data_IF_370971346213
#
_entry.id   IF_370971346213
#
_cell.length_a   1.000
_cell.length_b   1.000
_cell.length_c   1.000
_cell.angle_alpha   90.00
_cell.angle_beta   90.00
_cell.angle_gamma   90.00
#
_symmetry.space_group_name_H-M   'P 1'
#
loop_
_entity.id
_entity.type
_entity.pdbx_description
1 polymer ?
#
# COMPACT_ATOMS: atom_id res chain seq x y z
N UNK A 1 -43.24 -3.64 4.00
CA UNK A 1 -42.92 -4.48 3.27
C UNK A 1 -41.32 -4.85 3.82
N UNK A 2 -41.62 -6.55 3.73
CA UNK A 2 -40.42 -6.78 4.52
C UNK A 2 -38.88 -6.60 3.64
N UNK A 3 -38.12 -5.76 4.35
CA UNK A 3 -36.49 -5.67 3.52
C UNK A 3 -35.59 -6.55 4.40
N UNK A 4 -34.60 -6.73 3.22
CA UNK A 4 -33.52 -7.83 3.31
C UNK A 4 -32.37 -7.58 3.23
N UNK A 5 -31.71 -7.32 4.31
CA UNK A 5 -29.76 -6.55 3.85
C UNK A 5 -29.08 -7.71 3.83
N UNK A 6 -29.03 -7.82 2.35
CA UNK A 6 -27.49 -9.08 1.54
C UNK A 6 -26.11 -8.21 2.49
N UNK A 7 -25.37 -8.97 2.77
CA UNK A 7 -23.86 -7.86 2.76
C UNK A 7 -23.28 -7.55 1.29
N UNK A 8 -22.52 -6.66 1.27
CA UNK A 8 -21.81 -6.22 0.24
C UNK A 8 -22.50 -5.55 -0.92
N UNK A 9 -24.12 -6.30 -0.81
CA UNK A 9 -25.08 -5.83 -1.90
C UNK A 9 -26.19 -4.89 -1.73
N UNK A 10 -26.63 -4.74 -1.04
CA UNK A 10 -27.55 -3.92 -0.31
C UNK A 10 -28.89 -4.21 0.58
N UNK A 11 -29.56 -3.09 0.31
CA UNK A 11 -31.16 -3.88 0.74
C UNK A 11 -32.57 -3.90 -0.22
N UNK A 12 -32.69 -4.92 0.25
CA UNK A 12 -33.93 -5.29 -1.18
C UNK A 12 -34.97 -5.06 0.00
N UNK A 13 -36.12 -5.45 -1.20
CA UNK A 13 -37.97 -5.98 -1.54
C UNK A 13 -38.22 -7.17 -1.23
N UNK A 14 -38.58 -7.82 -0.98
CA UNK A 14 -38.93 -9.24 -1.23
C UNK A 14 -39.26 -9.76 -2.77
N UNK A 15 -40.32 -8.87 -3.11
CA UNK A 15 -40.46 -8.76 -4.66
C UNK A 15 -39.24 -8.80 -5.50
N UNK A 16 -38.07 -8.39 -5.59
CA UNK A 16 -36.71 -8.60 -6.01
C UNK A 16 -35.43 -9.64 -5.98
N UNK A 17 -35.89 -10.23 -4.46
CA UNK A 17 -35.27 -11.80 -4.03
C UNK A 17 -36.03 -13.08 -4.71
N UNK A 18 -35.13 -13.80 -5.46
CA UNK A 18 -35.62 -15.25 -5.62
C UNK A 18 -36.04 -15.88 -3.98
N UNK A 19 -36.78 -16.77 -4.14
CA UNK A 19 -37.26 -17.04 -3.17
C UNK A 19 -36.19 -17.53 -2.44
N UNK A 20 -35.38 -18.70 -2.80
CA UNK A 20 -34.39 -19.40 -2.68
C UNK A 20 -33.01 -18.32 -1.72
N UNK A 21 -32.99 -16.61 -2.11
CA UNK A 21 -32.26 -15.99 -1.33
C UNK A 21 -33.18 -16.15 0.38
N UNK A 22 -34.33 -15.58 0.03
CA UNK A 22 -35.55 -15.55 1.24
C UNK A 22 -35.42 -16.65 2.27
N UNK A 23 -35.09 -17.83 1.71
CA UNK A 23 -34.83 -18.86 2.02
C UNK A 23 -33.72 -19.64 3.20
N UNK A 24 -32.53 -18.95 2.74
CA UNK A 24 -31.19 -18.84 3.12
C UNK A 24 -31.08 -17.75 4.15
N UNK A 25 -32.06 -16.33 4.06
CA UNK A 25 -31.73 -15.33 4.77
C UNK A 25 -32.54 -15.58 5.78
N UNK A 26 -33.91 -16.31 5.88
CA UNK A 26 -34.21 -16.60 7.32
C UNK A 26 -34.07 -17.55 7.77
N UNK A 27 -32.84 -18.25 7.53
CA UNK A 27 -32.26 -20.04 7.65
C UNK A 27 -33.45 -20.97 7.73
N UNK A 28 -34.17 -21.01 6.81
CA UNK A 28 -34.88 -21.83 6.26
C UNK A 28 -34.79 -23.01 5.69
N UNK A 29 -34.03 -23.69 5.97
CA UNK A 29 -33.38 -25.11 5.49
C UNK A 29 -34.69 -25.70 4.84
N UNK A 30 -35.77 -26.13 5.61
CA UNK A 30 -36.88 -26.78 4.81
C UNK A 30 -37.12 -26.42 3.74
N UNK A 31 -37.43 -24.62 3.87
CA UNK A 31 -38.27 -24.22 2.52
C UNK A 31 -36.92 -24.47 1.09
N UNK A 32 -35.71 -24.26 1.63
CA UNK A 32 -34.55 -24.41 0.70
C UNK A 32 -34.70 -25.35 -0.09
N UNK A 33 -34.84 -27.01 0.84
CA UNK A 33 -34.67 -28.22 0.95
C UNK A 33 -35.86 -28.27 -0.76
N UNK A 34 -36.81 -27.59 -0.60
CA UNK A 34 -38.21 -27.83 -1.46
C UNK A 34 -38.22 -27.28 -2.90
N UNK A 35 -36.98 -25.76 -2.76
CA UNK A 35 -36.99 -24.97 -3.78
C UNK A 35 -36.12 -25.75 -4.66
N UNK A 36 -34.72 -26.09 -4.46
CA UNK A 36 -33.76 -26.82 -4.70
C UNK A 36 -33.94 -27.77 -4.90
N UNK A 37 -34.55 -29.37 -4.43
CA UNK A 37 -34.44 -30.32 -4.73
C UNK A 37 -33.24 -31.59 -5.10
N UNK A 38 -33.08 -31.90 -6.29
CA UNK A 38 -31.95 -32.31 -6.52
C UNK A 38 -31.17 -31.09 -6.98
N UNK A 39 -31.67 -30.00 -7.57
CA UNK A 39 -30.62 -29.05 -8.04
C UNK A 39 -29.71 -27.89 -7.20
N UNK A 40 -28.87 -28.70 -6.42
CA UNK A 40 -28.40 -28.22 -4.99
C UNK A 40 -27.81 -26.95 -5.67
N UNK A 41 -26.74 -27.02 -7.06
CA UNK A 41 -26.70 -25.65 -7.79
C UNK A 41 -26.99 -25.01 -8.35
N UNK A 42 -28.26 -24.68 -8.39
CA UNK A 42 -29.48 -24.09 -9.27
C UNK A 42 -28.76 -22.29 -8.65
N UNK A 43 -29.09 -21.89 -9.62
CA UNK A 43 -29.05 -20.53 -10.31
C UNK A 43 -30.24 -19.81 -9.61
N UNK A 44 -30.26 -19.05 -8.34
CA UNK A 44 -30.72 -18.18 -7.97
C UNK A 44 -30.44 -16.48 -8.14
N UNK A 45 -31.80 -15.24 -7.78
CA UNK A 45 -30.87 -14.42 -8.30
C UNK A 45 -31.42 -13.38 -7.65
N UNK A 46 -30.97 -11.85 -7.19
CA UNK A 46 -31.37 -10.57 -7.01
C UNK A 46 -31.52 -9.80 -8.25
N UNK A 47 -32.93 -9.85 -8.31
CA UNK A 47 -33.90 -9.21 -9.77
C UNK A 47 -33.62 -7.53 -9.42
N UNK A 48 -33.67 -7.09 -10.24
CA UNK A 48 -33.05 -5.20 -10.72
C UNK A 48 -33.03 -4.73 -12.16
N UNK A 49 -32.41 -3.93 -12.20
CA UNK A 49 -32.03 -3.35 -13.63
C UNK A 49 -31.00 -4.25 -14.22
N UNK A 50 -30.09 -4.74 -13.44
CA UNK A 50 -28.79 -5.47 -13.22
C UNK A 50 -29.15 -6.74 -12.54
N UNK A 51 -29.56 -8.06 -12.78
CA UNK A 51 -29.53 -8.84 -12.41
C UNK A 51 -28.17 -9.33 -12.14
N UNK A 52 -28.35 -9.59 -10.33
CA UNK A 52 -27.30 -10.52 -9.76
C UNK A 52 -27.42 -12.00 -9.47
N UNK A 53 -26.77 -12.99 -10.15
CA UNK A 53 -27.16 -14.16 -9.96
C UNK A 53 -25.89 -14.84 -9.07
N UNK A 54 -26.77 -15.65 -8.20
CA UNK A 54 -25.74 -16.75 -7.35
C UNK A 54 -25.73 -17.70 -7.60
N UNK A 55 -25.07 -18.77 -6.64
CA UNK A 55 -25.21 -20.31 -5.79
C UNK A 55 -25.84 -20.36 -4.51
N UNK A 56 -26.66 -20.91 -4.48
CA UNK A 56 -27.21 -21.29 -3.31
C UNK A 56 -26.04 -21.09 -1.60
N UNK A 57 -24.72 -21.83 -2.04
CA UNK A 57 -23.47 -21.97 -1.43
C UNK A 57 -22.97 -19.73 -1.08
N UNK A 58 -23.11 -19.71 -2.18
CA UNK A 58 -22.47 -18.24 -2.09
C UNK A 58 -23.18 -16.84 -1.24
N UNK A 59 -24.73 -17.37 -1.46
CA UNK A 59 -25.63 -16.26 -0.50
C UNK A 59 -25.12 -17.02 0.65
N UNK A 60 -25.66 -18.66 0.83
CA UNK A 60 -25.34 -18.81 2.60
C UNK A 60 -24.20 -18.47 2.97
N UNK A 61 -22.66 -17.88 2.25
CA UNK A 61 -21.65 -17.35 2.84
C UNK A 61 -21.82 -16.08 3.28
N UNK A 62 -21.97 -15.42 2.34
CA UNK A 62 -22.37 -14.01 2.35
C UNK A 62 -23.78 -13.30 3.73
N UNK A 63 -24.22 -14.43 3.76
CA UNK A 63 -25.42 -14.28 5.27
C UNK A 63 -24.58 -15.15 6.47
N UNK A 64 -23.57 -15.91 6.01
CA UNK A 64 -22.91 -16.71 7.55
C UNK A 64 -24.01 -17.69 8.17
N UNK A 65 -24.78 -18.37 6.87
CA UNK A 65 -25.83 -19.49 7.22
C UNK A 65 -25.15 -20.35 7.86
N UNK A 66 -24.82 -20.98 8.70
CA UNK A 66 -24.03 -22.22 9.10
C UNK A 66 -24.66 -23.32 8.38
N UNK A 67 -26.27 -23.67 9.35
CA UNK A 67 -26.50 -25.00 9.25
C UNK A 67 -27.05 -25.10 7.37
N UNK A 68 -27.35 -24.27 6.69
CA UNK A 68 -27.45 -24.30 5.41
C UNK A 68 -25.96 -24.28 4.72
N UNK A 69 -25.19 -23.31 4.68
CA UNK A 69 -23.38 -23.65 4.26
C UNK A 69 -23.30 -25.68 4.42
N UNK A 70 -23.24 -25.79 5.80
CA UNK A 70 -22.99 -27.27 6.08
C UNK A 70 -24.25 -28.30 5.13
N UNK A 71 -25.39 -28.42 4.94
CA UNK A 71 -26.50 -28.47 4.03
C UNK A 71 -25.57 -28.90 2.61
N UNK A 72 -25.36 -27.31 1.97
CA UNK A 72 -24.75 -27.47 0.88
C UNK A 72 -23.50 -28.04 0.70
N UNK A 73 -22.61 -28.26 1.69
CA UNK A 73 -21.40 -29.29 1.58
C UNK A 73 -21.85 -30.62 1.39
N UNK A 74 -22.27 -31.21 2.41
CA UNK A 74 -23.17 -32.54 2.50
C UNK A 74 -23.33 -32.60 1.30
N UNK A 75 -24.30 -32.06 0.58
CA UNK A 75 -24.78 -32.48 -0.81
C UNK A 75 -24.03 -32.03 -2.23
N UNK A 76 -22.56 -31.79 -1.84
CA UNK A 76 -21.80 -31.47 -2.91
C UNK A 76 -22.12 -30.02 -3.91
N UNK A 77 -22.61 -29.12 -3.30
CA UNK A 77 -22.49 -27.84 -3.52
C UNK A 77 -21.06 -27.69 -4.11
N UNK A 78 -21.19 -26.59 -5.48
CA UNK A 78 -19.62 -26.47 -6.01
C UNK A 78 -19.11 -25.72 -5.42
N UNK A 79 -17.64 -25.88 -5.17
CA UNK A 79 -16.75 -24.55 -4.54
C UNK A 79 -15.92 -23.90 -5.47
N UNK A 80 -16.72 -23.72 -6.81
CA UNK A 80 -16.07 -23.03 -7.63
C UNK A 80 -16.12 -21.55 -8.29
N UNK A 81 -17.16 -21.46 -8.03
CA UNK A 81 -17.52 -19.97 -8.13
C UNK A 81 -17.47 -19.97 -9.26
N UNK A 82 -18.52 -18.66 -10.03
CA UNK A 82 -19.11 -18.78 -11.38
C UNK A 82 -18.99 -17.29 -11.26
N UNK A 83 -19.51 -16.46 -10.58
CA UNK A 83 -19.65 -14.99 -11.20
C UNK A 83 -19.26 -13.86 -9.97
N UNK A 84 -18.84 -14.14 -8.87
CA UNK A 84 -18.09 -13.70 -7.62
C UNK A 84 -16.95 -14.05 -7.00
N UNK A 85 -16.43 -13.43 -6.11
CA UNK A 85 -15.15 -13.79 -5.63
C UNK A 85 -15.63 -15.48 -5.41
N UNK A 86 -14.27 -16.36 -5.43
CA UNK A 86 -14.65 -17.74 -5.42
C UNK A 86 -15.61 -17.95 -3.69
N UNK A 87 -16.36 -19.08 -3.61
CA UNK A 87 -16.83 -19.40 -2.16
C UNK A 87 -15.95 -19.35 -1.12
N UNK A 88 -14.55 -19.96 -1.12
CA UNK A 88 -13.40 -19.81 -0.19
C UNK A 88 -12.98 -18.25 0.19
N UNK A 89 -13.24 -17.65 -0.55
CA UNK A 89 -12.55 -16.24 -0.73
C UNK A 89 -14.26 -15.49 0.03
N UNK A 90 -15.18 -15.53 0.04
CA UNK A 90 -16.44 -15.69 1.03
C UNK A 90 -16.56 -15.65 1.75
N UNK A 91 -15.90 -17.20 2.47
CA UNK A 91 -15.96 -17.45 3.47
C UNK A 91 -14.95 -17.02 4.08
N UNK A 92 -13.90 -16.66 3.77
CA UNK A 92 -12.33 -16.10 5.14
C UNK A 92 -13.32 -14.67 4.58
N UNK A 93 -13.89 -13.86 4.26
CA UNK A 93 -14.46 -12.66 4.57
C UNK A 93 -15.56 -12.75 5.34
N UNK A 94 -16.94 -13.17 5.06
CA UNK A 94 -17.92 -13.37 6.10
C UNK A 94 -18.33 -13.96 7.12
N UNK A 95 -17.36 -15.08 6.80
CA UNK A 95 -17.60 -16.24 7.40
C UNK A 95 -16.95 -16.68 8.84
N UNK A 96 -16.82 -17.48 10.03
CA UNK A 96 -16.14 -17.99 10.85
C UNK A 96 -15.25 -18.99 10.99
N UNK A 97 -14.44 -18.97 11.21
CA UNK A 97 -12.96 -20.13 11.16
C UNK A 97 -13.56 -21.24 11.28
N UNK A 98 -14.62 -21.77 11.30
CA UNK A 98 -15.07 -23.26 11.23
C UNK A 98 -15.36 -23.81 9.86
N UNK A 99 -16.21 -22.51 9.25
CA UNK A 99 -16.55 -22.60 7.80
C UNK A 99 -15.26 -22.27 7.06
N UNK A 100 -14.12 -21.52 7.52
CA UNK A 100 -13.11 -21.65 6.99
C UNK A 100 -12.46 -22.79 6.44
N UNK A 101 -12.44 -23.51 7.53
CA UNK A 101 -11.86 -25.24 7.67
C UNK A 101 -12.41 -25.81 6.85
N UNK A 102 -14.08 -25.86 6.60
CA UNK A 102 -14.50 -26.70 5.77
C UNK A 102 -13.94 -26.55 4.25
N UNK A 103 -13.19 -25.78 3.81
CA UNK A 103 -12.77 -25.40 2.58
C UNK A 103 -10.81 -26.46 2.60
N UNK A 104 -10.57 -27.17 3.37
CA UNK A 104 -9.24 -27.12 3.65
C UNK A 104 -8.95 -28.12 2.23
N UNK A 105 -9.17 -28.79 1.59
CA UNK A 105 -8.72 -29.28 0.36
C UNK A 105 -9.03 -28.41 -0.93
N UNK A 106 -10.10 -27.28 -1.01
CA UNK A 106 -9.58 -26.16 -1.81
C UNK A 106 -8.61 -25.24 -1.87
N UNK A 107 -8.14 -24.81 -0.58
CA UNK A 107 -6.95 -23.98 0.28
C UNK A 107 -5.60 -24.76 -0.20
N UNK A 108 -5.58 -26.46 -0.72
CA UNK A 108 -4.31 -27.12 -0.69
C UNK A 108 -3.78 -26.79 -2.47
N UNK A 109 -5.07 -26.72 -2.99
CA UNK A 109 -4.88 -26.42 -4.18
C UNK A 109 -4.81 -25.35 -5.07
N UNK A 110 -4.50 -23.82 -3.94
CA UNK A 110 -4.44 -22.65 -4.53
C UNK A 110 -2.74 -22.38 -4.76
N UNK A 111 -2.45 -21.77 -5.43
CA UNK A 111 -1.06 -21.39 -5.80
C UNK A 111 -0.39 -20.34 -4.89
N UNK A 112 0.64 -19.48 -4.74
CA UNK A 112 1.27 -19.21 -3.51
C UNK A 112 0.68 -17.41 -3.30
N UNK A 113 0.07 -17.19 -4.98
CA UNK A 113 -0.30 -15.82 -5.09
C UNK A 113 -1.65 -15.71 -4.35
N UNK A 114 -2.88 -16.80 -4.88
CA UNK A 114 -3.96 -16.98 -4.15
C UNK A 114 -4.05 -17.16 -2.65
N UNK A 115 -3.12 -17.79 -2.13
CA UNK A 115 -2.58 -18.21 -0.57
C UNK A 115 -2.78 -17.06 0.18
N UNK A 116 -2.00 -15.63 -0.34
CA UNK A 116 -1.56 -13.98 -0.05
C UNK A 116 -2.78 -13.62 -0.17
N UNK A 117 -3.30 -13.52 -1.42
CA UNK A 117 -4.75 -12.82 -1.31
C UNK A 117 -5.96 -13.39 -0.22
N UNK A 118 -5.90 -14.62 -0.04
CA UNK A 118 -6.64 -15.25 0.88
C UNK A 118 -6.46 -14.61 2.42
N UNK A 119 -5.02 -14.60 2.76
CA UNK A 119 -4.67 -13.83 4.15
C UNK A 119 -4.95 -12.37 3.91
N UNK A 120 -4.64 -11.46 2.87
CA UNK A 120 -4.75 -10.41 2.89
C UNK A 120 -6.66 -10.30 3.11
N UNK A 121 -7.56 -11.10 2.55
CA UNK A 121 -9.12 -10.69 2.39
C UNK A 121 -9.00 -11.39 3.99
N UNK A 122 -8.89 -12.53 4.63
CA UNK A 122 -8.95 -12.30 6.03
C UNK A 122 -8.43 -11.24 6.92
N UNK A 123 -7.33 -10.76 6.62
CA UNK A 123 -7.61 -9.21 7.28
C UNK A 123 -8.72 -8.00 7.21
N UNK A 124 -8.80 -7.97 6.26
CA UNK A 124 -9.90 -7.25 6.13
C UNK A 124 -11.71 -7.70 5.92
N UNK A 125 -11.70 -9.29 6.37
CA UNK A 125 -13.19 -9.50 6.82
C UNK A 125 -13.61 -9.12 7.97
N UNK A 126 -15.26 -9.80 8.22
CA UNK A 126 -15.35 -9.94 9.26
C UNK A 126 -15.04 -9.98 10.95
N UNK A 127 -14.39 -11.41 10.31
CA UNK A 127 -13.35 -12.41 11.22
C UNK A 127 -12.21 -12.29 11.31
N UNK A 128 -11.27 -11.17 11.56
CA UNK A 128 -10.11 -10.79 11.46
C UNK A 128 -9.27 -12.50 12.57
N UNK A 129 -9.24 -11.67 13.29
CA UNK A 129 -8.28 -12.69 14.50
C UNK A 129 -8.77 -14.53 14.23
N UNK A 130 -9.72 -14.49 14.38
CA UNK A 130 -10.34 -15.94 14.44
C UNK A 130 -9.75 -16.44 12.68
N UNK A 131 -10.09 -16.28 11.52
CA UNK A 131 -9.96 -16.12 10.10
C UNK A 131 -8.25 -16.16 9.89
N UNK A 132 -7.47 -15.32 10.64
CA UNK A 132 -6.34 -15.61 10.09
C UNK A 132 -5.66 -16.42 10.83
N UNK A 133 -5.44 -17.32 12.08
CA UNK A 133 -5.64 -18.11 13.16
C UNK A 133 -6.00 -19.96 12.17
N UNK A 134 -7.25 -19.65 12.03
CA UNK A 134 -8.02 -21.08 10.47
C UNK A 134 -6.87 -21.34 9.62
N UNK A 135 -6.40 -19.53 9.12
CA UNK A 135 -5.52 -19.85 7.74
C UNK A 135 -4.06 -20.49 8.03
N UNK A 136 -3.57 -19.89 9.43
CA UNK A 136 -2.64 -20.12 9.95
C UNK A 136 -2.22 -22.06 9.65
N UNK A 137 -3.66 -22.40 10.48
CA UNK A 137 -3.69 -24.04 10.95
C UNK A 137 -3.67 -24.65 9.68
N UNK A 138 -3.86 -24.30 8.66
CA UNK A 138 -3.88 -24.58 7.60
C UNK A 138 -2.90 -24.76 6.25
N UNK A 139 -2.03 -23.82 7.00
CA UNK A 139 -0.18 -23.77 6.14
C UNK A 139 -0.33 -22.74 5.15
N UNK A 140 -1.16 -21.54 5.51
CA UNK A 140 -1.10 -20.31 4.97
C UNK A 140 -0.71 -19.52 5.87
N UNK A 141 0.44 -19.18 6.57
CA UNK A 141 0.99 -18.14 7.64
C UNK A 141 1.33 -17.02 7.35
N UNK A 142 1.52 -16.14 8.38
CA UNK A 142 1.60 -14.51 8.59
C UNK A 142 3.27 -14.55 8.03
N UNK A 143 3.93 -15.68 8.94
CA UNK A 143 4.99 -15.78 8.42
C UNK A 143 5.80 -15.86 6.92
N UNK A 144 5.10 -16.39 6.01
CA UNK A 144 5.16 -16.83 4.40
C UNK A 144 4.43 -15.13 3.84
N UNK A 145 2.98 -15.05 4.02
CA UNK A 145 2.18 -13.86 3.21
C UNK A 145 2.25 -12.93 3.73
N UNK A 146 2.46 -12.51 4.98
CA UNK A 146 1.92 -11.30 5.79
C UNK A 146 2.81 -10.06 5.45
N UNK A 147 3.88 -10.12 5.33
CA UNK A 147 4.61 -8.87 4.56
C UNK A 147 3.96 -7.89 4.21
N UNK A 148 3.23 -7.91 3.18
CA UNK A 148 2.30 -6.90 2.49
C UNK A 148 1.48 -6.42 3.53
N UNK A 149 0.56 -6.84 5.03
CA UNK A 149 -0.51 -6.50 5.71
C UNK A 149 0.69 -5.67 6.85
N UNK A 150 1.55 -5.80 6.99
CA UNK A 150 2.47 -5.38 8.03
C UNK A 150 2.91 -4.42 7.34
N UNK A 151 3.13 -4.18 5.45
CA UNK A 151 3.41 -2.76 5.20
C UNK A 151 2.43 -1.97 5.48
N UNK A 152 0.85 -2.27 5.35
CA UNK A 152 -0.71 -1.79 5.26
C UNK A 152 -0.69 -1.24 7.18
N UNK A 153 -0.32 -1.90 7.77
CA UNK A 153 -0.65 -1.64 9.40
C UNK A 153 0.39 -0.70 9.54
N UNK A 154 1.60 -0.47 9.20
CA UNK A 154 2.57 0.83 9.42
C UNK A 154 2.25 1.90 8.62
N UNK A 155 1.62 1.73 7.26
CA UNK A 155 0.78 2.79 7.28
C UNK A 155 -0.71 3.00 7.43
N UNK A 156 -0.75 2.36 8.34
CA UNK A 156 -2.07 3.01 8.89
C UNK A 156 -2.15 3.27 10.67
N UNK A 157 -0.47 3.51 10.61
CA UNK A 157 0.04 3.40 12.30
C UNK A 157 -1.07 2.49 13.10
N UNK A 158 -1.18 1.73 12.51
CA UNK A 158 -1.81 0.29 13.83
C UNK A 158 -0.92 -0.77 13.91
N UNK A 159 -0.30 -0.18 15.92
CA UNK A 159 1.05 -0.61 16.00
C UNK A 159 0.68 -1.53 16.52
N UNK A 160 -1.04 -2.38 17.35
CA UNK A 160 -0.88 -3.41 17.30
C UNK A 160 -1.03 -4.57 16.33
N UNK A 161 -1.61 -4.40 15.60
CA UNK A 161 -1.24 -5.12 14.08
C UNK A 161 -0.05 -5.06 13.75
N UNK A 162 0.41 -4.12 13.60
CA UNK A 162 2.11 -4.38 13.61
C UNK A 162 3.06 -5.23 14.11
N UNK A 163 2.64 -5.56 15.96
CA UNK A 163 3.60 -6.14 16.58
C UNK A 163 2.83 -7.73 16.53
N UNK A 164 1.61 -7.85 16.16
CA UNK A 164 1.19 -8.89 15.94
C UNK A 164 1.85 -9.48 14.85
N UNK A 165 2.13 -9.06 13.73
CA UNK A 165 2.67 -9.27 12.63
C UNK A 165 4.05 -9.81 12.65
N UNK A 166 5.00 -8.90 13.62
CA UNK A 166 5.88 -9.36 13.48
C UNK A 166 6.50 -10.31 14.29
N UNK A 167 5.47 -10.30 15.36
CA UNK A 167 5.53 -11.47 16.67
C UNK A 167 5.50 -12.90 15.72
N UNK A 168 4.47 -12.79 15.12
CA UNK A 168 4.37 -14.49 13.83
C UNK A 168 5.10 -14.14 13.23
N UNK A 169 6.24 -13.61 12.50
CA UNK A 169 7.38 -13.33 11.88
C UNK A 169 7.23 -13.17 10.42
N UNK A 170 6.23 -11.97 9.81
CA UNK A 170 6.16 -11.05 9.26
C UNK A 170 7.26 -10.66 8.80
N UNK A 171 7.53 -10.66 6.77
CA UNK A 171 8.41 -10.61 5.91
C UNK A 171 8.73 -8.80 6.65
N UNK A 172 9.77 -8.88 7.40
CA UNK A 172 10.01 -6.80 7.85
C UNK A 172 10.41 -6.22 6.88
N UNK A 173 11.04 -7.28 5.76
CA UNK A 173 11.71 -6.08 4.34
C UNK A 173 10.82 -6.16 3.46
N UNK A 174 9.19 -6.65 3.67
CA UNK A 174 8.49 -7.18 2.79
C UNK A 174 8.43 -5.29 1.58
N UNK A 175 9.12 -5.92 -0.13
CA UNK A 175 8.86 -4.46 -0.90
C UNK A 175 8.09 -4.76 -2.42
N UNK A 176 7.69 -5.73 -2.52
CA UNK A 176 6.75 -6.17 -3.78
C UNK A 176 5.81 -4.69 -3.66
N UNK A 177 5.80 -4.57 -5.40
CA UNK A 177 5.09 -3.65 -5.48
C UNK A 177 3.64 -3.80 -5.72
N UNK A 178 2.43 -2.86 -5.26
CA UNK A 178 0.93 -3.23 -5.96
C UNK A 178 0.71 -2.34 -6.22
N UNK A 179 -0.69 -2.05 -6.25
CA UNK A 179 -1.44 -0.89 -6.50
C UNK A 179 -1.83 0.49 -5.90
N UNK A 180 -1.00 0.42 -4.60
CA UNK A 180 -1.19 1.17 -3.27
C UNK A 180 0.28 1.76 -3.44
N UNK A 181 1.04 0.78 -3.19
CA UNK A 181 2.32 0.65 -2.70
C UNK A 181 3.24 0.67 -4.35
N UNK A 182 3.31 0.85 -4.79
CA UNK A 182 3.92 1.23 -6.51
C UNK A 182 5.13 1.59 -6.61
N UNK A 183 5.98 2.08 -5.53
CA UNK A 183 6.95 2.57 -5.10
C UNK A 183 8.10 1.51 -4.82
N UNK A 184 7.00 0.49 -4.41
CA UNK A 184 8.30 -0.77 -3.92
C UNK A 184 8.53 -0.35 -1.91
N UNK A 185 7.84 0.59 -1.54
CA UNK A 185 7.98 1.19 -0.19
C UNK A 185 8.43 -0.29 0.59
N UNK A 186 8.98 -0.37 2.09
CA UNK A 186 8.86 -1.47 3.16
C UNK A 186 7.96 -1.13 4.31
N UNK A 187 7.65 -1.81 4.85
CA UNK A 187 7.21 -1.29 6.17
C UNK A 187 7.67 -0.37 6.87
N UNK A 188 8.97 -0.02 6.95
CA UNK A 188 9.65 0.86 7.75
C UNK A 188 9.69 2.34 6.74
N UNK A 189 9.70 2.44 5.73
CA UNK A 189 9.45 3.24 5.06
C UNK A 189 8.47 4.08 5.39
N UNK A 190 7.11 3.33 4.97
CA UNK A 190 5.63 3.86 5.44
C UNK A 190 5.55 4.60 6.60
N UNK A 191 6.08 3.77 8.14
CA UNK A 191 5.95 4.16 9.18
C UNK A 191 6.88 5.35 9.50
N UNK A 192 7.55 5.87 8.40
CA UNK A 192 8.64 7.04 8.13
C UNK A 192 7.95 7.79 7.77
N UNK A 193 7.22 7.48 6.46
CA UNK A 193 5.97 8.26 5.77
C UNK A 193 5.40 9.11 6.92
N UNK A 194 4.72 8.11 7.87
CA UNK A 194 3.94 8.66 8.94
C UNK A 194 4.43 9.07 10.50
N UNK A 195 5.27 9.55 10.08
CA UNK A 195 6.25 10.23 10.79
C UNK A 195 6.26 9.14 12.79
N UNK A 196 6.18 7.74 12.62
CA UNK A 196 5.20 6.98 13.26
C UNK A 196 6.81 6.37 13.91
N UNK A 197 7.48 6.87 15.36
CA UNK A 197 8.93 6.92 15.53
C UNK A 197 8.85 5.49 16.14
N UNK A 198 7.43 5.32 17.27
CA UNK A 198 7.64 3.55 17.43
C UNK A 198 6.95 2.26 16.26
N UNK A 199 6.29 2.77 15.76
CA UNK A 199 6.54 1.59 14.84
C UNK A 199 7.87 1.32 14.27
N UNK A 200 8.50 2.58 13.77
CA UNK A 200 9.91 2.56 13.42
C UNK A 200 10.86 1.90 14.47
N UNK A 201 10.95 2.38 15.74
CA UNK A 201 11.51 1.54 16.41
C UNK A 201 11.17 -0.09 16.48
N UNK A 202 9.37 -0.39 16.38
CA UNK A 202 9.20 -2.01 16.35
C UNK A 202 10.04 -2.82 15.52
N UNK A 203 10.28 -1.79 14.15
CA UNK A 203 10.38 -2.31 12.94
C UNK A 203 11.77 -2.96 13.05
N UNK A 204 12.98 -2.31 13.25
CA UNK A 204 14.31 -1.88 13.63
C UNK A 204 14.81 -3.23 14.44
N UNK A 205 13.81 -3.25 15.97
CA UNK A 205 14.19 -4.21 16.84
C UNK A 205 13.89 -5.82 16.01
N UNK A 206 12.86 -5.42 14.92
CA UNK A 206 12.51 -7.00 14.39
C UNK A 206 13.64 -7.26 12.80
N UNK A 207 14.52 -6.53 13.08
CA UNK A 207 15.52 -6.90 11.81
C UNK A 207 14.80 -5.80 10.27
N UNK A 208 14.15 -4.76 10.45
CA UNK A 208 13.76 -4.04 9.09
C UNK A 208 15.44 -3.70 8.93
N UNK A 209 16.02 -3.79 7.67
CA UNK A 209 17.13 -3.36 6.96
C UNK A 209 16.95 -1.64 6.62
N UNK A 210 17.36 -0.50 6.97
CA UNK A 210 17.44 0.41 6.94
C UNK A 210 18.14 1.15 5.24
N UNK A 211 18.94 0.06 4.92
CA UNK A 211 19.58 0.62 3.71
C UNK A 211 18.35 0.35 1.99
N UNK A 212 17.18 -0.57 2.35
CA UNK A 212 16.29 -0.52 1.63
C UNK A 212 16.24 0.39 0.95
N UNK A 213 15.97 0.69 -0.34
CA UNK A 213 15.39 1.71 -1.25
C UNK A 213 14.41 1.58 -1.94
N UNK A 214 13.23 2.35 -2.00
CA UNK A 214 12.07 2.03 -2.81
C UNK A 214 12.63 2.77 -4.16
N UNK A 215 11.59 2.21 -5.36
CA UNK A 215 11.85 3.34 -6.52
C UNK A 215 12.72 4.64 -7.00
N UNK A 216 12.51 5.33 -5.99
CA UNK A 216 12.47 6.79 -5.76
C UNK A 216 13.87 7.23 -5.35
N UNK A 217 14.45 6.10 -4.97
CA UNK A 217 15.76 5.83 -4.43
C UNK A 217 16.00 6.15 -2.67
N UNK A 218 15.07 6.47 -2.04
CA UNK A 218 14.81 7.07 -0.76
C UNK A 218 14.43 5.71 0.03
N UNK A 219 15.85 5.92 1.46
CA UNK A 219 15.51 5.18 2.26
C UNK A 219 14.89 5.61 3.46
N UNK A 220 14.65 4.93 4.67
CA UNK A 220 14.46 4.91 5.45
C UNK A 220 15.27 6.39 6.04
N UNK A 221 16.28 6.95 6.56
CA UNK A 221 17.14 8.22 6.67
C UNK A 221 16.47 8.94 5.97
N UNK A 222 16.99 9.00 4.17
CA UNK A 222 16.40 9.96 3.39
C UNK A 222 15.03 10.26 3.75
N UNK A 223 13.82 9.62 3.93
CA UNK A 223 12.90 9.96 3.80
C UNK A 223 12.87 10.66 4.88
N UNK A 224 13.14 10.45 6.18
CA UNK A 224 13.16 11.15 7.71
C UNK A 224 13.27 11.88 7.37
N UNK A 225 14.80 12.92 6.85
CA UNK A 225 15.06 13.67 6.34
C UNK A 225 14.13 14.78 5.26
N UNK A 226 13.50 14.23 4.42
CA UNK A 226 12.69 14.88 3.45
C UNK A 226 11.75 15.49 4.35
N UNK A 227 10.81 14.37 5.08
CA UNK A 227 9.96 15.23 6.40
C UNK A 227 10.34 15.97 7.07
N UNK A 228 11.13 16.01 7.24
CA UNK A 228 12.10 17.33 8.37
C UNK A 228 11.80 16.78 9.92
N UNK A 229 11.58 14.82 9.84
CA UNK A 229 11.04 14.49 11.25
C UNK A 229 12.88 13.85 12.58
N UNK A 230 12.88 15.17 13.19
CA UNK A 230 14.04 15.50 14.07
C UNK A 230 14.37 14.14 14.60
N UNK A 231 12.76 13.62 14.98
CA UNK A 231 13.90 12.21 16.19
C UNK A 231 13.37 11.23 15.15
N UNK A 232 13.36 11.14 14.04
CA UNK A 232 13.47 9.69 13.44
C UNK A 232 14.89 9.58 12.75
N UNK A 233 15.19 10.98 12.32
CA UNK A 233 16.25 11.02 11.76
C UNK A 233 17.55 10.73 12.78
N UNK A 234 17.55 11.58 13.87
CA UNK A 234 18.34 11.25 14.95
C UNK A 234 18.22 9.59 15.66
N UNK A 235 17.35 8.82 15.68
CA UNK A 235 17.08 7.12 15.59
C UNK A 235 17.78 7.04 14.83
N UNK A 236 17.27 7.20 13.38
CA UNK A 236 17.77 6.15 12.15
C UNK A 236 19.30 6.43 11.84
N UNK A 237 19.97 7.53 12.23
CA UNK A 237 21.18 7.45 12.33
C UNK A 237 22.27 6.49 12.80
N UNK A 238 21.68 6.12 13.89
CA UNK A 238 22.41 4.73 14.18
C UNK A 238 22.74 3.66 13.80
N UNK A 239 21.79 3.53 12.26
CA UNK A 239 21.53 2.30 12.04
C UNK A 239 21.89 2.41 10.77
N UNK A 240 22.68 3.30 10.29
CA UNK A 240 23.03 4.11 9.01
C UNK A 240 24.30 3.59 8.81
N UNK A 241 24.97 2.87 7.57
CA UNK A 241 26.27 3.10 7.10
C UNK A 241 27.22 3.97 7.86
N UNK A 242 28.47 4.51 8.13
CA UNK A 242 29.45 5.41 8.50
C UNK A 242 29.63 5.86 6.72
N UNK A 243 29.84 5.31 6.01
CA UNK A 243 29.80 5.89 4.60
C UNK A 243 29.19 6.56 3.84
N UNK A 244 27.90 6.55 4.91
CA UNK A 244 26.93 7.41 3.76
C UNK A 244 26.80 8.91 4.65
N UNK A 245 27.31 9.00 5.55
CA UNK A 245 27.62 10.10 6.58
C UNK A 245 28.68 10.81 6.11
N UNK A 246 29.83 10.38 5.35
CA UNK A 246 31.21 10.31 5.25
C UNK A 246 31.57 11.36 4.16
N UNK A 247 31.85 12.54 4.28
CA UNK A 247 32.34 13.66 3.32
C UNK A 247 32.46 12.57 1.86
N UNK A 248 33.90 12.13 2.24
CA UNK A 248 34.84 11.19 1.15
C UNK A 248 34.22 10.81 0.15
N UNK A 249 33.24 9.47 1.01
CA UNK A 249 32.44 8.57 0.21
C UNK A 249 31.33 9.37 -0.58
N UNK A 250 30.47 10.32 0.20
CA UNK A 250 29.55 11.45 -0.92
C UNK A 250 30.51 11.72 -2.23
N UNK A 251 31.71 12.52 -1.98
CA UNK A 251 32.49 13.57 -3.14
C UNK A 251 32.63 12.06 -3.98
N UNK A 252 33.16 11.21 -3.67
CA UNK A 252 33.25 9.98 -4.79
C UNK A 252 31.78 9.23 -5.41
N UNK A 253 31.07 8.98 -4.49
CA UNK A 253 29.62 8.74 -5.22
C UNK A 253 29.22 9.84 -6.40
N UNK A 254 29.57 11.47 -5.65
CA UNK A 254 28.41 12.14 -6.49
C UNK A 254 29.67 12.50 -7.68
N UNK A 255 30.68 12.29 -7.73
CA UNK A 255 31.54 12.75 -8.93
C UNK A 255 31.01 12.42 -10.30
N UNK A 256 30.19 11.17 -10.88
CA UNK A 256 29.70 11.12 -11.33
C UNK A 256 28.18 12.25 -12.27
N UNK A 257 27.86 13.33 -11.75
CA UNK A 257 26.87 13.95 -11.61
C UNK A 257 27.79 15.21 -12.06
N UNK A 258 28.91 15.43 -12.08
CA UNK A 258 29.94 16.76 -12.71
C UNK A 258 28.87 18.16 -12.22
N UNK A 259 28.62 17.92 -10.51
CA UNK A 259 27.84 19.20 -10.27
C UNK A 259 28.83 20.54 -10.27
N UNK A 260 29.06 21.79 -10.52
CA UNK A 260 29.23 22.74 -10.41
C UNK A 260 29.79 23.19 -9.06
N UNK A 261 31.06 23.44 -8.23
CA UNK A 261 31.41 24.23 -7.01
C UNK A 261 30.16 24.75 -6.37
N UNK A 262 29.71 26.13 -6.92
CA UNK A 262 29.22 26.87 -6.62
C UNK A 262 27.62 26.19 -5.78
N UNK A 263 27.13 25.05 -6.60
CA UNK A 263 26.01 24.16 -6.14
C UNK A 263 26.32 23.71 -4.97
N UNK A 264 27.72 22.79 -5.25
CA UNK A 264 28.10 21.91 -4.20
C UNK A 264 28.07 22.61 -2.34
N UNK A 265 28.75 24.15 -2.95
CA UNK A 265 29.40 25.22 -1.60
C UNK A 265 27.93 25.03 -1.49
N UNK A 266 26.93 25.73 -1.94
CA UNK A 266 25.55 25.94 -1.28
C UNK A 266 24.97 25.02 -0.63
N UNK A 267 25.20 23.99 -0.70
CA UNK A 267 24.27 22.50 -0.17
C UNK A 267 25.42 21.93 0.55
N UNK A 268 26.95 22.72 1.05
CA UNK A 268 27.30 22.69 1.98
C UNK A 268 27.18 23.80 3.34
N UNK A 269 26.36 24.34 2.29
CA UNK A 269 26.10 25.60 3.46
C UNK A 269 24.55 24.98 4.61
N UNK A 270 24.43 26.20 5.67
CA UNK A 270 23.80 26.03 6.83
C UNK A 270 22.27 26.81 6.04
N UNK A 271 22.32 27.43 5.04
CA UNK A 271 20.62 27.87 4.87
C UNK A 271 20.51 28.01 3.67
N UNK A 272 19.66 26.38 3.83
CA UNK A 272 19.39 25.10 2.80
C UNK A 272 18.02 25.41 2.06
N UNK A 273 16.70 26.38 3.20
CA UNK A 273 15.45 27.03 3.59
C UNK A 273 15.52 28.37 2.59
N UNK A 274 15.12 27.82 1.48
CA UNK A 274 14.60 29.68 0.50
C UNK A 274 13.31 29.83 0.60
N UNK A 275 12.67 30.96 1.18
CA UNK A 275 11.51 31.62 1.29
C UNK A 275 11.06 32.40 0.17
N UNK A 276 10.13 32.23 -0.38
CA UNK A 276 9.33 32.73 -1.25
C UNK A 276 8.59 33.89 -0.69
N UNK A 277 7.92 34.95 -1.62
CA UNK A 277 7.62 36.51 -0.77
C UNK A 277 6.54 36.55 -1.91
N UNK A 278 6.37 36.46 -3.13
CA UNK A 278 5.47 36.68 -4.15
C UNK A 278 4.13 35.45 -4.48
N UNK A 279 4.31 34.74 -3.68
CA UNK A 279 3.41 33.26 -3.77
C UNK A 279 2.06 33.25 -3.14
N UNK A 280 1.24 33.10 -3.10
CA UNK A 280 -0.13 32.26 -1.89
C UNK A 280 0.30 30.98 -1.39
N UNK A 281 0.67 29.87 -2.02
CA UNK A 281 0.47 28.80 -2.21
C UNK A 281 1.75 28.10 -1.88
N UNK A 282 3.02 28.45 -2.21
CA UNK A 282 4.13 28.17 -2.59
C UNK A 282 4.96 29.11 -1.35
N UNK A 283 5.19 28.46 -0.23
CA UNK A 283 6.42 29.43 0.90
C UNK A 283 7.66 29.30 0.81
N UNK A 284 7.69 28.44 0.53
CA UNK A 284 9.35 27.77 0.83
C UNK A 284 9.76 26.72 -0.28
N UNK A 285 11.05 26.82 -0.28
CA UNK A 285 11.57 25.34 -1.10
C UNK A 285 12.43 24.98 0.22
N UNK A 286 12.75 23.57 0.54
CA UNK A 286 13.76 23.12 1.54
C UNK A 286 14.88 22.53 0.85
N UNK A 287 15.81 22.31 0.42
CA UNK A 287 17.32 21.46 -0.11
C UNK A 287 17.70 20.30 1.06
N UNK A 288 17.94 19.68 0.28
CA UNK A 288 19.13 18.56 1.01
C UNK A 288 19.99 19.13 1.41
N UNK A 289 20.83 18.87 2.53
CA UNK A 289 22.31 18.83 2.58
C UNK A 289 23.17 18.36 1.54
N UNK A 290 24.48 18.25 1.52
CA UNK A 290 25.06 17.80 0.45
C UNK A 290 25.39 16.24 0.82
N UNK A 291 25.18 16.09 2.42
CA UNK A 291 25.65 14.41 1.94
C UNK A 291 23.88 14.15 1.80
N UNK A 292 22.66 13.75 1.95
CA UNK A 292 21.40 13.77 2.33
C UNK A 292 20.71 14.04 0.70
N UNK A 293 21.39 14.69 -0.77
CA UNK A 293 21.33 14.55 -1.95
C UNK A 293 20.93 13.24 -1.99
N UNK A 294 19.87 12.94 -3.05
CA UNK A 294 19.67 11.76 -3.30
C UNK A 294 19.82 10.77 -4.74
N UNK A 295 20.65 10.09 -4.85
CA UNK A 295 20.47 9.52 -6.59
C UNK A 295 18.87 9.18 -6.72
N UNK A 296 18.36 9.35 -7.49
CA UNK A 296 17.12 8.35 -8.40
C UNK A 296 17.45 8.53 -9.95
N UNK A 297 16.82 7.45 -10.26
CA UNK A 297 16.63 7.31 -11.67
C UNK A 297 15.13 7.95 -12.33
N UNK A 298 15.16 8.96 -13.08
CA UNK A 298 13.76 9.11 -14.08
C UNK A 298 14.13 8.27 -15.57
N UNK A 299 12.50 7.59 -15.81
CA UNK A 299 13.09 6.84 -16.33
C UNK A 299 14.60 6.42 -17.11
N UNK A 300 14.93 6.48 -18.26
CA UNK A 300 15.84 5.80 -18.51
C UNK A 300 17.26 6.99 -18.11
N UNK A 301 16.96 8.39 -17.23
CA UNK A 301 17.65 9.48 -17.12
C UNK A 301 18.34 9.22 -15.42
N UNK A 302 19.64 9.54 -15.01
CA UNK A 302 20.30 9.55 -13.67
C UNK A 302 20.19 11.06 -13.19
N UNK A 303 19.49 11.13 -12.13
CA UNK A 303 19.52 12.45 -12.24
C UNK A 303 19.93 12.50 -10.06
N UNK A 304 20.27 13.49 -9.55
CA UNK A 304 20.23 13.66 -8.33
C UNK A 304 19.44 14.98 -7.31
N UNK A 305 18.22 14.15 -6.86
CA UNK A 305 17.52 15.21 -6.04
C UNK A 305 18.04 16.22 -5.19
N UNK A 306 17.24 16.99 -5.38
CA UNK A 306 18.46 18.31 -4.53
C UNK A 306 17.25 19.18 -3.67
N UNK A 307 16.39 18.98 -3.77
CA UNK A 307 15.18 19.52 -2.88
C UNK A 307 14.40 18.52 -2.22
N UNK A 308 14.06 18.68 -0.64
CA UNK A 308 13.55 17.87 -0.11
C UNK A 308 11.99 18.28 0.02
N UNK A 309 11.33 19.31 -0.03
CA UNK A 309 10.54 19.61 -0.39
C UNK A 309 10.16 20.99 -0.95
N UNK A 310 9.56 21.12 -1.47
CA UNK A 310 8.22 22.17 -2.47
C UNK A 310 7.03 22.42 -1.59
N UNK A 311 7.47 23.29 -1.03
CA UNK A 311 5.91 24.09 0.01
C UNK A 311 4.43 23.50 -0.69
N UNK A 312 3.73 22.87 -0.18
CA UNK A 312 2.27 22.65 -0.70
C UNK A 312 2.31 21.69 -1.96
N UNK A 313 3.60 21.30 -2.72
CA UNK A 313 3.67 20.67 -4.09
C UNK A 313 4.33 19.35 -3.84
N UNK A 314 4.14 18.23 -2.71
CA UNK A 314 4.65 16.74 -2.91
C UNK A 314 5.08 16.20 -3.97
N UNK A 315 4.22 16.29 -4.76
CA UNK A 315 4.56 14.87 -6.47
C UNK A 315 6.10 16.18 -7.01
N UNK A 316 6.39 17.45 -6.53
CA UNK A 316 7.12 18.37 -7.51
C UNK A 316 8.64 17.64 -6.58
N UNK A 317 9.56 17.23 -7.62
CA UNK A 317 11.14 17.08 -7.05
C UNK A 317 12.06 17.95 -8.24
N UNK A 318 12.87 18.95 -7.61
CA UNK A 318 13.97 19.77 -8.24
C UNK A 318 15.29 19.01 -7.93
N UNK A 319 15.25 18.59 -9.37
CA UNK A 319 16.70 17.64 -9.46
C UNK A 319 17.75 18.19 -9.96
N UNK A 320 19.03 17.67 -10.23
CA UNK A 320 20.28 18.08 -11.16
C UNK A 320 20.00 16.82 -12.13
N UNK A 321 20.50 17.34 -13.53
CA UNK A 321 20.35 16.28 -15.08
C UNK A 321 21.59 16.85 -15.15
N UNK A 322 22.91 15.54 -15.05
CA UNK A 322 24.53 15.78 -14.51
C UNK A 322 24.39 15.81 -16.63
N UNK A 323 24.07 15.44 -17.52
CA UNK A 323 24.15 14.97 -18.65
C UNK A 323 23.95 16.74 -19.40
N UNK A 324 23.10 17.21 -19.30
CA UNK A 324 22.81 18.46 -19.88
C UNK A 324 23.17 19.82 -18.78
N UNK A 325 23.48 19.42 -17.43
CA UNK A 325 23.93 20.32 -16.67
C UNK A 325 22.87 21.27 -16.48
N UNK A 326 22.03 20.90 -16.24
CA UNK A 326 20.34 21.63 -15.88
C UNK A 326 19.84 21.22 -14.44
N UNK A 327 19.23 22.32 -13.70
CA UNK A 327 18.08 21.78 -13.03
C UNK A 327 16.84 22.16 -13.65
N UNK A 328 16.35 20.73 -13.54
CA UNK A 328 15.08 20.13 -13.75
C UNK A 328 14.00 19.79 -13.02
N UNK A 329 12.73 19.98 -13.24
CA UNK A 329 11.74 19.71 -12.34
C UNK A 329 11.09 18.37 -12.97
N UNK A 330 10.74 17.68 -11.77
CA UNK A 330 9.90 16.08 -12.39
C UNK A 330 8.97 16.58 -11.19
N UNK A 331 7.91 16.30 -11.73
CA UNK A 331 6.00 16.07 -11.22
C UNK A 331 6.01 14.58 -11.52
N UNK A 332 5.68 13.72 -10.67
CA UNK A 332 5.44 12.23 -10.44
C UNK A 332 4.06 11.82 -10.78
N UNK A 333 3.28 13.14 -10.20
CA UNK A 333 1.32 13.01 -10.99
C UNK A 333 1.61 12.63 -12.07
N UNK A 334 2.00 14.21 -12.53
CA UNK A 334 1.55 14.08 -14.53
C UNK A 334 2.74 13.35 -15.13
N UNK A 335 3.85 12.34 -14.67
CA UNK A 335 4.67 12.03 -15.08
C UNK A 335 5.61 12.71 -16.11
N UNK A 336 5.79 14.22 -15.27
CA UNK A 336 6.53 15.20 -16.42
C UNK A 336 7.93 15.27 -16.16
N UNK A 337 8.93 15.84 -17.08
CA UNK A 337 10.32 16.05 -16.64
C UNK A 337 10.87 17.38 -17.27
N UNK A 338 10.66 18.37 -17.05
CA UNK A 338 10.80 19.89 -17.31
C UNK A 338 12.31 20.38 -17.19
N UNK A 339 13.35 20.67 -17.93
CA UNK A 339 13.97 21.23 -17.59
C UNK A 339 13.63 23.08 -17.56
N UNK A 340 14.67 23.54 -16.31
CA UNK A 340 14.25 24.67 -15.74
C UNK A 340 15.46 25.57 -15.97
N UNK A 341 17.11 25.54 -15.99
CA UNK A 341 17.55 26.32 -15.98
C UNK A 341 18.79 25.96 -15.86
N UNK A 342 19.99 26.59 -15.85
CA UNK A 342 21.16 26.08 -15.62
C UNK A 342 21.62 26.49 -13.84
N UNK A 343 22.16 25.95 -13.12
CA UNK A 343 22.57 26.42 -11.74
C UNK A 343 22.87 27.64 -11.17
N UNK A 344 23.34 28.41 -12.19
CA UNK A 344 23.81 29.83 -12.14
C UNK A 344 22.81 30.88 -12.50
N UNK A 345 21.53 30.59 -13.50
CA UNK A 345 20.47 31.13 -13.59
C UNK A 345 19.54 30.69 -12.24
N UNK A 346 19.41 29.81 -11.76
CA UNK A 346 18.69 29.19 -11.02
C UNK A 346 18.67 29.48 -9.46
N UNK A 347 20.42 29.86 -9.12
CA UNK A 347 20.38 30.57 -8.05
C UNK A 347 20.14 31.78 -7.93
N UNK A 348 19.78 32.85 -9.26
CA UNK A 348 19.48 33.96 -8.74
C UNK A 348 18.12 34.13 -8.78
N UNK A 349 17.95 33.12 -9.56
CA UNK A 349 16.27 33.38 -9.44
C UNK A 349 15.34 32.54 -9.13
N UNK A 350 15.71 31.82 -7.88
CA UNK A 350 14.89 30.44 -7.34
C UNK A 350 13.24 30.75 -7.70
N UNK A 351 12.79 31.93 -6.78
CA UNK A 351 11.82 31.92 -6.81
C UNK A 351 10.87 32.27 -7.74
N UNK A 352 11.03 32.77 -8.66
CA UNK A 352 10.78 33.32 -9.90
C UNK A 352 10.53 32.35 -10.97
N UNK A 353 11.47 31.25 -11.07
CA UNK A 353 11.51 29.95 -11.89
C UNK A 353 10.93 28.90 -11.28
N UNK A 354 10.46 28.59 -9.96
CA UNK A 354 9.82 28.00 -9.18
C UNK A 354 8.19 27.85 -9.13
N UNK A 355 8.16 28.90 -9.61
CA UNK A 355 7.00 29.80 -9.41
C UNK A 355 6.44 29.82 -11.09
N UNK A 356 7.02 30.05 -11.68
CA UNK A 356 6.53 29.84 -13.29
C UNK A 356 6.48 28.92 -14.06
N UNK A 357 7.05 27.80 -13.37
CA UNK A 357 7.05 26.15 -13.14
C UNK A 357 6.16 25.74 -12.96
N UNK A 358 5.58 26.21 -10.93
CA UNK A 358 4.61 25.49 -10.92
C UNK A 358 3.19 26.56 -11.11
N UNK A 359 3.33 27.34 -11.83
CA UNK A 359 1.88 28.08 -12.24
C UNK A 359 2.04 27.60 -14.45
N UNK A 360 2.36 26.38 -14.60
CA UNK A 360 2.68 25.93 -16.10
C UNK A 360 3.05 27.03 -17.17
N UNK A 361 4.25 27.59 -16.54
CA UNK A 361 4.35 28.83 -17.73
C UNK A 361 5.96 28.20 -18.46
N UNK A 362 6.03 27.16 -18.16
CA UNK A 362 6.99 26.14 -19.09
C UNK A 362 6.43 25.15 -20.06
N UNK A 363 5.14 25.05 -20.31
CA UNK A 363 4.83 23.99 -21.46
C UNK A 363 5.82 23.91 -22.63
#
# INVERSE_FOLDING_TARGET
MDTYKIAHFGTFDASQLDLGIIAIYNNDLEALKKLLGKRINKIIKINGAYPEPFTPLEVALYLNKKDIIKYLFDNNASHKGKFHPKPIEIAVRCCDAETVRMFQNDLESLDEEKKAELLKTAFWGDHTAENIDALESLGITIAKYGGLMLRYSAFNNDIETVRLFLEKGADVNYHKADSVFNDTSTPILEAVRCSNLEIVRLLVEHGADTNIKNKCGERPYSLAVKNGNREIIEFLARYEPEDLHNIDSKNAALQKYNLPNSLVEFLKGDKLTIKFTNDKYCKFIRFYSYLDTVEKKWKRKKVLSLVAEVDNYSAVDIVWQPDKQLICAIDEEHSTFTPLASWEEFSLNMEKIVLAYLNGEYE
#
